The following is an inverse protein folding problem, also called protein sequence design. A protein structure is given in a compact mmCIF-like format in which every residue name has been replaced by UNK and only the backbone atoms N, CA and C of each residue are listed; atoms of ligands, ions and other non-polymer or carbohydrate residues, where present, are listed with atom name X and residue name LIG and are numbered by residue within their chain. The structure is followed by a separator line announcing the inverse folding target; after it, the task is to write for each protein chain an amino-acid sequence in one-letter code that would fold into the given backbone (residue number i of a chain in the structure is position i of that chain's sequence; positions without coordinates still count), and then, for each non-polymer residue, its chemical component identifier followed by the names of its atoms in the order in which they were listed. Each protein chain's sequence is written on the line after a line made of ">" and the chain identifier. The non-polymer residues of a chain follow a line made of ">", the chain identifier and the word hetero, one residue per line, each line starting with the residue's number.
data_IF_707415449063
#
_entry.id   IF_707415449063
#
_cell.length_a   1.000
_cell.length_b   1.000
_cell.length_c   1.000
_cell.angle_alpha   90.00
_cell.angle_beta   90.00
_cell.angle_gamma   90.00
#
_symmetry.space_group_name_H-M   'P 1'
#
loop_
_entity.id
_entity.type
_entity.pdbx_description
1 polymer ?
#
# COMPACT_ATOMS: atom_id res chain seq x y z
N UNK A 1 -5.06 -8.49 -21.35
CA UNK A 1 -6.30 -9.16 -20.59
C UNK A 1 -5.93 -8.53 -18.76
N UNK A 2 -6.97 -7.84 -18.21
CA UNK A 2 -6.05 -7.51 -17.21
C UNK A 2 -6.56 -8.73 -15.97
N UNK A 3 -5.91 -9.28 -15.09
CA UNK A 3 -5.56 -10.04 -14.48
C UNK A 3 -5.37 -9.25 -12.82
N UNK A 4 -6.09 -9.94 -12.11
CA UNK A 4 -6.12 -9.56 -10.35
C UNK A 4 -5.56 -10.22 -9.80
N UNK A 5 -4.33 -9.66 -9.06
CA UNK A 5 -3.48 -10.91 -8.09
C UNK A 5 -3.31 -10.55 -6.77
N UNK A 6 -3.55 -11.33 -5.64
CA UNK A 6 -2.96 -10.89 -4.49
C UNK A 6 -1.69 -11.58 -4.31
N UNK A 7 -0.85 -10.42 -3.45
CA UNK A 7 0.58 -10.70 -3.19
C UNK A 7 0.74 -10.54 -1.59
N UNK A 8 1.53 -10.85 -0.72
CA UNK A 8 1.87 -11.35 0.40
C UNK A 8 3.32 -11.71 0.63
N UNK A 9 3.78 -11.29 1.49
CA UNK A 9 5.47 -11.40 2.24
C UNK A 9 6.36 -11.25 0.79
N UNK A 10 7.04 -12.25 0.26
CA UNK A 10 8.18 -11.82 -0.20
C UNK A 10 7.90 -11.22 -1.89
N UNK A 11 6.19 -11.98 -2.22
CA UNK A 11 5.34 -11.56 -3.15
C UNK A 11 5.07 -10.00 -3.39
N UNK A 12 4.97 -9.77 -2.36
CA UNK A 12 4.17 -8.24 -2.12
C UNK A 12 5.56 -7.14 -2.02
N UNK A 13 7.31 -7.53 -1.65
CA UNK A 13 8.41 -7.18 -1.69
C UNK A 13 8.81 -6.83 -2.66
N UNK A 14 8.42 -7.70 -3.53
CA UNK A 14 9.12 -7.59 -5.19
C UNK A 14 8.59 -6.78 -6.13
N UNK A 15 7.07 -6.52 -5.53
CA UNK A 15 5.92 -5.35 -5.90
C UNK A 15 6.04 -4.16 -5.99
N UNK A 16 6.65 -4.31 -4.67
CA UNK A 16 6.59 -2.43 -4.40
C UNK A 16 7.26 -1.27 -4.80
N UNK A 17 8.64 -1.46 -5.48
CA UNK A 17 9.11 -0.77 -6.47
C UNK A 17 8.50 -0.46 -7.11
N UNK A 18 7.57 -1.42 -8.21
CA UNK A 18 6.06 -1.48 -9.19
C UNK A 18 5.30 -0.25 -8.19
N UNK A 19 4.85 -0.73 -7.19
CA UNK A 19 4.11 0.23 -6.60
C UNK A 19 3.95 2.11 -6.82
N UNK A 20 5.68 1.85 -6.03
CA UNK A 20 6.00 3.28 -6.09
C UNK A 20 6.58 4.16 -7.41
N UNK A 21 6.91 3.63 -8.67
CA UNK A 21 6.65 3.87 -9.88
C UNK A 21 4.91 4.10 -10.24
N UNK A 22 4.12 3.32 -10.10
CA UNK A 22 2.89 3.71 -10.64
C UNK A 22 2.30 4.89 -9.37
N UNK A 23 2.33 4.70 -8.61
CA UNK A 23 1.73 6.28 -7.56
C UNK A 23 2.57 7.78 -7.94
N UNK A 24 3.81 7.34 -8.07
CA UNK A 24 4.35 8.69 -9.01
C UNK A 24 3.48 8.98 -10.04
N UNK A 25 3.45 8.11 -11.02
CA UNK A 25 2.93 8.28 -12.52
C UNK A 25 1.39 8.81 -12.34
N UNK A 26 0.60 8.00 -11.37
CA UNK A 26 -1.00 8.08 -11.65
C UNK A 26 -0.88 9.58 -11.08
N UNK A 27 -0.67 9.97 -9.48
CA UNK A 27 -0.59 11.23 -8.91
C UNK A 27 -0.14 11.99 -10.01
N UNK A 28 1.12 12.34 -10.83
CA UNK A 28 0.86 12.99 -11.68
C UNK A 28 0.11 13.52 -12.78
N UNK A 29 -0.54 12.40 -13.14
CA UNK A 29 -2.02 12.60 -14.28
C UNK A 29 -3.19 13.24 -13.48
N UNK A 30 -3.28 13.63 -12.45
CA UNK A 30 -3.81 14.05 -11.69
C UNK A 30 -3.77 15.18 -11.00
N UNK A 31 -4.64 16.29 -10.86
CA UNK A 31 -4.52 17.79 -10.89
C UNK A 31 -4.20 17.61 -9.04
N UNK A 32 -3.12 16.93 -8.64
CA UNK A 32 -2.21 16.64 -7.09
C UNK A 32 -1.47 17.53 -7.46
N UNK A 33 -0.76 18.60 -6.25
CA UNK A 33 0.54 18.90 -5.77
C UNK A 33 1.05 18.08 -5.64
N UNK A 34 1.97 17.16 -6.36
CA UNK A 34 2.87 15.99 -5.78
C UNK A 34 3.01 15.65 -7.05
N UNK A 35 4.55 16.21 -6.76
CA UNK A 35 5.81 15.04 -7.84
C UNK A 35 6.21 14.05 -8.09
N UNK A 36 6.29 13.86 -6.46
CA UNK A 36 6.67 12.35 -5.81
C UNK A 36 8.33 12.12 -6.62
N UNK A 37 8.96 11.25 -5.13
CA UNK A 37 10.25 10.54 -5.68
C UNK A 37 10.42 9.26 -5.07
N UNK A 38 11.15 8.54 -6.08
CA UNK A 38 11.22 6.88 -5.36
C UNK A 38 11.48 6.63 -4.26
N UNK A 39 12.60 7.96 -3.53
CA UNK A 39 13.44 7.59 -1.66
C UNK A 39 12.13 7.48 -1.01
N UNK A 40 11.46 8.86 -0.86
CA UNK A 40 10.09 8.62 -0.26
C UNK A 40 9.41 8.24 -0.92
N UNK A 41 8.95 7.33 -1.82
CA UNK A 41 7.48 5.93 -2.06
C UNK A 41 7.90 4.93 -1.33
N UNK A 42 8.97 5.04 -1.47
CA UNK A 42 10.09 3.80 -0.39
C UNK A 42 9.64 3.51 0.78
N UNK A 43 9.94 4.46 1.31
CA UNK A 43 10.28 5.14 3.05
C UNK A 43 8.74 4.85 3.24
N UNK A 44 7.65 5.57 2.72
CA UNK A 44 5.97 5.41 3.06
C UNK A 44 5.65 3.99 2.47
N UNK A 45 6.26 3.05 1.51
CA UNK A 45 5.75 1.74 1.54
C UNK A 45 6.21 0.84 2.40
N UNK A 46 7.40 1.07 3.35
CA UNK A 46 8.42 0.09 3.87
C UNK A 46 6.71 -0.37 5.03
N UNK A 47 5.68 0.13 5.45
CA UNK A 47 4.91 -0.17 6.68
C UNK A 47 4.35 -1.43 5.58
N UNK A 48 4.46 -1.75 4.84
CA UNK A 48 4.00 -2.93 4.11
C UNK A 48 4.79 -3.92 4.11
N UNK A 49 6.34 -3.82 3.59
CA UNK A 49 7.11 -4.61 4.16
C UNK A 49 7.30 -5.20 5.62
N UNK A 50 6.81 -4.48 6.60
CA UNK A 50 7.52 -4.99 8.09
C UNK A 50 6.52 -5.64 8.62
N UNK A 51 5.06 -5.29 8.08
CA UNK A 51 4.02 -5.92 8.41
C UNK A 51 3.67 -7.14 7.98
N UNK A 52 3.54 -8.29 8.71
CA UNK A 52 3.40 -9.73 8.60
C UNK A 52 1.58 -9.97 7.45
N UNK A 53 1.27 -8.85 8.06
CA UNK A 53 -0.56 -9.18 7.70
C UNK A 53 -0.46 -8.37 6.50
N UNK A 54 0.66 -7.43 5.99
CA UNK A 54 0.51 -6.55 4.68
C UNK A 54 -0.10 -7.08 3.41
N UNK A 55 -1.07 -6.84 2.51
CA UNK A 55 -1.39 -7.86 1.86
C UNK A 55 -1.64 -6.34 0.34
N UNK A 56 -1.40 -6.81 -0.99
CA UNK A 56 -1.25 -5.89 -2.05
C UNK A 56 -1.92 -6.87 -3.14
N UNK A 57 -3.59 -6.10 -3.58
CA UNK A 57 -4.06 -6.15 -4.70
C UNK A 57 -3.30 -5.90 -5.64
N UNK A 58 -2.21 -6.55 -6.87
CA UNK A 58 -2.02 -5.34 -8.32
C UNK A 58 -3.04 -6.39 -9.10
N UNK A 59 -2.98 -5.42 -10.19
CA UNK A 59 -3.89 -5.68 -11.99
C UNK A 59 -3.09 -5.30 -12.64
N UNK A 60 -2.46 -6.38 -13.24
CA UNK A 60 -1.69 -6.41 -14.28
C UNK A 60 -1.96 -6.69 -16.03
N UNK A 61 -1.31 -6.02 -16.65
CA UNK A 61 -1.32 -6.71 -18.13
C UNK A 61 -0.03 -7.24 -18.50
N UNK A 62 -0.83 -8.36 -18.85
CA UNK A 62 0.75 -9.31 -18.60
C UNK A 62 1.96 -9.51 -17.42
N UNK A 63 2.30 -8.76 -17.61
CA UNK A 63 3.61 -8.89 -16.23
C UNK A 63 3.82 -7.67 -15.93
N UNK A 64 2.54 -6.59 -16.61
CA UNK A 64 2.95 -5.29 -15.87
C UNK A 64 2.25 -4.44 -15.20
N UNK A 65 2.58 -4.06 -13.73
CA UNK A 65 1.54 -3.64 -12.81
C UNK A 65 0.77 -2.31 -13.50
N UNK A 66 -0.59 -2.42 -13.51
CA UNK A 66 -1.16 -1.03 -13.93
C UNK A 66 -1.88 -0.58 -13.25
N UNK A 67 -2.37 -1.02 -11.70
CA UNK A 67 -2.91 -1.19 -10.73
C UNK A 67 -2.72 -1.51 -9.62
N UNK A 68 -3.04 -0.71 -8.30
CA UNK A 68 -2.87 -1.61 -6.98
C UNK A 68 -3.76 -0.80 -5.82
N UNK A 69 -4.28 -1.95 -5.17
CA UNK A 69 -4.57 -1.42 -3.97
C UNK A 69 -3.90 -2.03 -2.70
N UNK A 70 -3.51 -1.59 -1.67
CA UNK A 70 -2.78 -2.24 -0.57
C UNK A 70 -3.21 -1.94 0.40
N UNK A 71 -3.07 -2.92 1.82
CA UNK A 71 -4.09 -2.77 2.59
C UNK A 71 -3.00 -3.05 3.80
N UNK A 72 -3.00 -2.90 5.21
CA UNK A 72 -2.43 -2.87 6.29
C UNK A 72 -3.03 -3.13 7.62
N UNK A 73 -3.04 -3.98 8.32
CA UNK A 73 -3.91 -3.73 9.83
C UNK A 73 -3.59 -1.91 9.90
N UNK A 74 -4.90 -1.92 10.47
CA UNK A 74 -4.82 0.23 11.05
C UNK A 74 -3.89 0.34 12.52
N UNK A 75 -3.89 -0.76 13.27
CA UNK A 75 -2.36 -0.88 14.55
C UNK A 75 -1.36 -0.39 13.87
N UNK A 76 -1.08 -1.39 12.91
CA UNK A 76 0.41 -1.37 12.27
C UNK A 76 0.67 -0.33 11.17
N UNK A 77 -0.58 0.79 10.92
CA UNK A 77 -0.06 2.24 10.06
C UNK A 77 -0.07 3.52 10.65
N UNK A 78 -0.49 3.76 12.18
CA UNK A 78 0.04 4.52 12.88
C UNK A 78 -0.06 4.41 14.04
N UNK A 79 0.19 4.79 15.45
CA UNK A 79 0.34 5.10 16.67
C UNK A 79 -1.22 5.73 16.74
N UNK A 80 -1.38 7.03 16.43
CA UNK A 80 -2.40 8.09 16.09
C UNK A 80 -4.01 7.91 15.81
N UNK A 81 -3.79 6.37 15.00
CA UNK A 81 -5.35 5.89 15.43
C UNK A 81 -5.04 5.02 16.35
N UNK A 82 -4.35 4.25 17.22
CA UNK A 82 -4.50 3.54 18.22
C UNK A 82 -4.69 4.21 19.21
N UNK A 83 -4.26 5.79 19.43
CA UNK A 83 -5.20 7.00 20.52
C UNK A 83 -6.52 7.55 20.10
N UNK A 84 -6.86 7.26 18.84
CA UNK A 84 -7.68 7.84 18.19
C UNK A 84 -9.12 7.17 18.62
N UNK A 85 -9.15 5.23 18.22
CA UNK A 85 -10.27 5.07 18.62
C UNK A 85 -9.98 3.89 20.01
N UNK A 86 -9.42 4.57 21.07
CA UNK A 86 -9.18 4.14 22.54
C UNK A 86 -10.16 3.47 23.22
N UNK A 87 -11.75 4.50 22.94
CA UNK A 87 -13.03 4.60 23.24
C UNK A 87 -13.58 3.93 22.65
N UNK A 88 -13.25 3.44 21.23
CA UNK A 88 -13.89 2.38 20.72
C UNK A 88 -14.32 1.32 20.86
N UNK A 89 -15.17 0.19 21.04
CA UNK A 89 -15.60 -1.00 20.28
C UNK A 89 -14.80 -1.56 19.46
N UNK A 90 -13.74 -1.02 18.59
CA UNK A 90 -13.49 -1.22 17.23
C UNK A 90 -12.11 -2.06 17.55
N UNK A 91 -11.68 -3.56 16.98
CA UNK A 91 -10.60 -3.75 16.97
C UNK A 91 -9.53 -3.85 15.77
N UNK A 92 -9.16 -2.46 16.10
CA UNK A 92 -7.61 -1.90 15.15
C UNK A 92 -6.95 -3.18 14.23
N UNK A 93 -6.89 -4.31 14.87
CA UNK A 93 -6.29 -5.23 14.35
C UNK A 93 -7.12 -5.77 13.26
N UNK A 94 -8.41 -6.10 13.19
CA UNK A 94 -9.58 -6.22 12.46
C UNK A 94 -9.72 -5.71 11.11
N UNK A 95 -9.35 -4.19 11.10
CA UNK A 95 -9.68 -3.06 10.33
C UNK A 95 -8.41 -2.99 9.64
N UNK A 96 -7.85 -2.83 8.41
CA UNK A 96 -7.19 -2.60 7.00
C UNK A 96 -7.19 -1.21 6.56
N UNK A 97 -6.35 -0.98 6.49
CA UNK A 97 -6.12 1.04 6.26
C UNK A 97 -5.42 0.40 4.57
#
# INVERSE_FOLDING_TARGET
>A
MIETRVLKGSALDTALDDVALLRINVFRAFPYLYDGDLEYERTYLNAYRESDRAVLVGAFDGNRLVGAATGTPLSDHSDDFSAAFGDSDIRLSDVFY
#
